data_IF_931844813214
#
_entry.id   IF_931844813214
#
_cell.length_a   1.000
_cell.length_b   1.000
_cell.length_c   1.000
_cell.angle_alpha   90.00
_cell.angle_beta   90.00
_cell.angle_gamma   90.00
#
_symmetry.space_group_name_H-M   'P 1'
#
loop_
_entity.id
_entity.type
_entity.pdbx_description
1 polymer ?
#
# COMPACT_ATOMS: atom_id res chain seq x y z
N UNK A 1 2.36 -10.01 2.99
CA UNK A 1 3.40 -9.59 3.01
C UNK A 1 3.03 -9.74 5.19
N UNK A 2 4.77 -10.05 5.88
CA UNK A 2 5.38 -10.15 7.05
C UNK A 2 5.88 -8.94 7.58
N UNK A 3 5.37 -8.14 8.33
CA UNK A 3 6.41 -7.50 8.95
C UNK A 3 6.89 -7.67 10.51
N UNK A 4 8.26 -7.59 10.28
CA UNK A 4 9.55 -8.16 10.88
C UNK A 4 9.42 -7.37 12.50
N UNK A 5 9.69 -7.40 14.02
CA UNK A 5 9.14 -6.76 14.57
C UNK A 5 10.67 -7.62 15.52
N UNK A 6 11.49 -6.45 15.95
CA UNK A 6 12.01 -7.02 16.88
C UNK A 6 12.02 -5.95 18.50
N UNK A 7 11.91 -6.53 19.38
CA UNK A 7 11.89 -5.71 20.47
C UNK A 7 10.77 -4.37 20.99
N UNK A 8 9.58 -4.92 20.24
CA UNK A 8 8.49 -4.14 19.66
C UNK A 8 8.82 -3.11 18.88
N UNK A 9 9.85 -2.71 18.04
CA UNK A 9 10.26 -1.53 17.36
C UNK A 9 10.22 -2.48 15.73
N UNK A 10 9.44 -1.95 14.76
CA UNK A 10 9.89 -2.22 13.35
C UNK A 10 10.98 -2.48 12.67
N UNK A 11 11.54 -3.24 12.29
CA UNK A 11 13.17 -3.90 12.23
C UNK A 11 12.77 -3.55 10.29
N UNK A 12 11.80 -4.16 9.91
CA UNK A 12 11.55 -5.21 8.22
C UNK A 12 10.29 -5.51 8.14
N UNK A 13 10.47 -5.56 6.60
CA UNK A 13 9.06 -5.80 6.11
C UNK A 13 9.59 -7.26 5.08
N UNK A 14 8.60 -8.24 5.14
CA UNK A 14 9.03 -9.56 4.01
C UNK A 14 7.73 -10.04 2.95
N UNK A 15 8.23 -9.48 1.83
CA UNK A 15 7.19 -9.78 0.93
C UNK A 15 7.75 -10.60 -0.18
N UNK A 16 6.82 -11.18 -1.05
CA UNK A 16 7.43 -12.27 -2.05
C UNK A 16 8.36 -11.92 -2.95
N UNK A 17 8.76 -10.49 -3.03
CA UNK A 17 9.54 -9.99 -3.68
C UNK A 17 10.90 -10.22 -3.46
N UNK A 18 10.90 -10.45 -1.85
CA UNK A 18 12.51 -10.54 -1.75
C UNK A 18 12.22 -12.39 -1.11
N UNK A 19 11.74 -12.84 -1.29
CA UNK A 19 11.79 -14.02 -1.32
C UNK A 19 11.74 -14.63 -2.70
N UNK A 20 11.42 -14.35 -3.35
CA UNK A 20 11.58 -14.55 -4.83
C UNK A 20 13.00 -14.21 -5.60
N UNK A 21 13.24 -12.93 -5.22
CA UNK A 21 14.55 -12.52 -5.43
C UNK A 21 15.77 -13.42 -4.95
N UNK A 22 15.58 -13.67 -3.56
CA UNK A 22 15.93 -14.88 -3.00
C UNK A 22 16.63 -16.02 -3.97
N UNK A 23 15.75 -16.80 -4.10
CA UNK A 23 15.37 -18.19 -4.86
C UNK A 23 15.80 -17.94 -6.07
N UNK A 24 15.78 -16.95 -6.75
CA UNK A 24 16.32 -16.64 -8.44
C UNK A 24 17.11 -17.31 -8.96
N UNK A 25 17.24 -18.24 -9.92
CA UNK A 25 18.23 -18.84 -10.35
C UNK A 25 18.94 -20.05 -9.60
N UNK A 26 18.51 -19.82 -8.32
CA UNK A 26 18.89 -20.81 -7.06
C UNK A 26 17.84 -21.22 -6.04
N UNK A 27 17.11 -22.44 -6.62
CA UNK A 27 15.80 -22.87 -5.55
C UNK A 27 16.19 -23.08 -4.74
N UNK A 28 17.00 -23.32 -4.43
CA UNK A 28 17.62 -24.01 -2.70
C UNK A 28 18.26 -23.11 -1.65
N UNK A 29 18.52 -22.00 -2.36
CA UNK A 29 19.18 -20.33 -1.96
C UNK A 29 18.82 -19.96 -0.52
N UNK A 30 17.11 -20.28 -0.46
CA UNK A 30 16.26 -20.29 0.90
C UNK A 30 16.95 -21.01 2.08
N UNK A 31 17.25 -21.45 1.81
CA UNK A 31 17.35 -23.12 3.40
C UNK A 31 18.99 -22.15 3.84
N UNK A 32 18.39 -22.60 5.34
CA UNK A 32 19.50 -21.82 6.29
C UNK A 32 19.68 -19.83 6.18
N UNK A 33 18.51 -19.62 5.43
CA UNK A 33 18.84 -18.10 5.68
C UNK A 33 17.97 -17.88 6.56
N UNK A 34 17.89 -16.93 7.20
CA UNK A 34 17.18 -16.00 8.38
C UNK A 34 16.90 -14.92 8.07
N UNK A 35 15.16 -14.42 8.14
CA UNK A 35 14.56 -13.33 7.98
C UNK A 35 15.14 -12.31 8.13
N UNK A 36 16.19 -11.98 8.87
CA UNK A 36 16.57 -10.62 8.82
C UNK A 36 17.38 -10.69 8.27
N UNK A 37 18.22 -11.37 7.05
CA UNK A 37 19.47 -11.64 5.82
C UNK A 37 18.03 -11.38 4.76
N UNK A 38 17.16 -12.02 4.70
CA UNK A 38 16.16 -11.70 3.03
C UNK A 38 15.24 -10.49 3.09
N UNK A 39 14.51 -9.80 4.41
CA UNK A 39 13.49 -8.68 4.76
C UNK A 39 14.55 -7.43 4.04
N UNK A 40 13.47 -6.79 3.87
CA UNK A 40 13.71 -5.39 3.05
C UNK A 40 13.78 -4.48 4.74
N UNK A 41 15.20 -3.85 5.25
CA UNK A 41 15.34 -3.02 6.38
C UNK A 41 14.90 -1.73 6.51
N UNK A 42 14.58 -1.01 5.02
CA UNK A 42 14.43 0.06 4.59
C UNK A 42 12.89 0.36 4.52
N UNK A 43 11.89 -0.25 5.06
CA UNK A 43 10.85 0.42 4.09
C UNK A 43 9.99 1.48 4.33
N UNK A 44 9.49 1.90 3.06
CA UNK A 44 8.69 3.07 3.13
C UNK A 44 7.63 2.72 4.43
N UNK A 45 7.73 3.64 4.95
CA UNK A 45 6.26 3.60 5.66
C UNK A 45 5.65 4.92 6.21
N UNK A 46 4.25 4.88 6.38
CA UNK A 46 3.21 6.26 6.45
C UNK A 46 3.01 6.63 8.12
N UNK A 47 2.57 7.59 7.63
CA UNK A 47 2.24 8.14 9.12
C UNK A 47 0.51 8.17 9.30
N UNK A 48 -0.11 7.98 9.81
CA UNK A 48 -1.86 8.03 10.08
C UNK A 48 -2.47 8.95 9.40
N UNK A 49 -1.49 10.39 9.40
CA UNK A 49 -2.55 11.35 8.77
C UNK A 49 -1.92 11.65 7.32
N UNK A 50 -1.96 11.30 6.88
CA UNK A 50 -1.39 11.12 5.53
C UNK A 50 -2.70 10.68 4.56
N UNK A 51 -2.86 11.68 3.21
CA UNK A 51 -4.43 11.28 2.63
C UNK A 51 -4.26 10.38 1.80
N UNK A 52 -5.01 9.50 1.72
CA UNK A 52 -5.10 8.59 0.62
C UNK A 52 -4.76 8.48 -0.96
N UNK A 53 -4.69 9.69 -1.55
CA UNK A 53 -3.91 9.95 -2.76
C UNK A 53 -2.67 10.38 -2.61
N UNK A 54 -2.40 10.96 -1.65
CA UNK A 54 -0.86 10.82 -1.23
C UNK A 54 0.03 9.33 -0.99
N UNK A 55 -0.55 8.72 -0.52
CA UNK A 55 -0.61 7.18 -0.25
C UNK A 55 -0.49 6.42 -1.52
N UNK A 56 -1.25 6.37 -1.94
CA UNK A 56 -1.66 6.27 -3.27
C UNK A 56 -0.18 6.22 -4.35
N UNK A 57 0.25 8.06 -4.32
CA UNK A 57 1.32 7.95 -5.30
C UNK A 57 2.75 7.85 -4.41
N UNK A 58 2.77 8.03 -3.56
CA UNK A 58 4.14 6.71 -2.25
C UNK A 58 4.34 5.46 -2.93
N UNK A 59 3.05 4.57 -3.22
CA UNK A 59 2.96 3.66 -3.23
C UNK A 59 3.57 2.98 -5.14
N UNK A 60 2.83 4.01 -5.79
CA UNK A 60 3.62 4.20 -7.03
C UNK A 60 4.97 4.50 -7.30
N UNK A 61 5.38 5.68 -6.78
CA UNK A 61 6.64 6.09 -6.76
C UNK A 61 7.69 4.59 -6.23
N UNK A 62 7.23 4.10 -5.35
CA UNK A 62 8.18 3.07 -4.48
C UNK A 62 7.79 1.82 -5.30
N UNK A 63 6.94 1.66 -6.14
CA UNK A 63 6.66 0.43 -6.29
C UNK A 63 6.28 -0.93 -5.16
N UNK A 64 5.81 -0.39 -4.01
CA UNK A 64 5.86 -0.69 -3.01
C UNK A 64 3.83 -1.45 -2.78
N UNK A 65 3.99 -2.56 -2.52
CA UNK A 65 2.46 -3.48 -2.64
C UNK A 65 1.83 -3.04 -1.14
N UNK A 66 2.76 -3.03 -0.02
CA UNK A 66 2.45 -2.84 1.19
C UNK A 66 3.20 -1.99 1.94
N UNK A 67 2.95 -0.88 2.35
CA UNK A 67 3.52 0.08 3.16
C UNK A 67 2.77 -0.15 4.79
N UNK A 68 3.20 -0.24 5.76
CA UNK A 68 2.93 0.03 7.34
C UNK A 68 2.65 1.44 7.85
N UNK A 69 1.71 1.27 8.58
CA UNK A 69 1.16 2.72 8.88
C UNK A 69 1.53 2.86 10.63
N UNK A 70 2.94 3.40 10.65
CA UNK A 70 3.46 3.51 11.91
C UNK A 70 2.64 5.33 12.52
N UNK A 71 3.08 5.32 14.07
CA UNK A 71 2.79 5.99 15.07
C UNK A 71 4.12 6.60 15.85
N UNK A 72 5.41 7.35 15.23
CA UNK A 72 5.80 7.10 15.98
C UNK A 72 7.10 5.70 15.44
N UNK A 73 6.93 4.93 17.02
CA UNK A 73 7.61 4.08 16.60
C UNK A 73 6.15 2.61 16.94
N UNK A 74 5.43 3.07 17.38
CA UNK A 74 4.38 1.76 17.29
C UNK A 74 3.68 1.51 16.23
N UNK A 75 3.53 0.41 15.73
CA UNK A 75 2.71 -0.21 14.55
C UNK A 75 1.29 -0.10 14.77
N UNK A 76 0.66 0.53 13.56
CA UNK A 76 -1.02 0.72 13.40
C UNK A 76 -1.56 -0.25 12.62
N UNK A 77 -0.71 -0.70 11.93
CA UNK A 77 -1.72 -1.75 10.60
C UNK A 77 -0.81 -1.51 9.27
N UNK A 78 -0.76 -2.57 8.26
CA UNK A 78 -0.05 -2.49 7.20
C UNK A 78 -1.63 -2.25 5.85
N UNK A 79 -1.30 -1.17 4.99
CA UNK A 79 -2.01 -0.79 3.66
C UNK A 79 -1.69 -1.99 2.90
N UNK A 80 -2.03 -2.64 1.63
CA UNK A 80 -2.11 -3.00 0.56
C UNK A 80 -2.14 -1.68 -0.33
N UNK A 81 -1.37 -1.76 -1.71
CA UNK A 81 -1.52 -1.02 -2.60
C UNK A 81 -3.25 -1.64 -3.23
N UNK A 82 -3.84 -2.67 -3.14
CA UNK A 82 -4.91 -2.97 -3.42
C UNK A 82 -6.18 -2.30 -2.44
N UNK A 83 -5.80 -2.07 -1.73
CA UNK A 83 -6.98 -1.95 -0.51
C UNK A 83 -7.25 0.04 -0.94
N UNK A 84 -5.48 0.65 -0.78
CA UNK A 84 -5.63 2.38 -1.17
C UNK A 84 -6.15 2.47 -2.60
N UNK A 85 -5.98 1.53 -3.35
CA UNK A 85 -6.24 1.64 -4.93
C UNK A 85 -8.36 1.59 -4.80
N UNK A 86 -8.64 0.76 -4.37
CA UNK A 86 -10.02 0.62 -3.98
C UNK A 86 -10.60 1.77 -3.50
N UNK A 87 -9.99 2.35 -2.56
CA UNK A 87 -10.61 3.07 -1.64
C UNK A 87 -10.71 4.46 -2.13
N UNK A 88 -9.55 4.72 -3.34
CA UNK A 88 -9.52 5.95 -3.96
C UNK A 88 -10.36 5.79 -5.18
N UNK A 89 -10.66 4.75 -5.97
CA UNK A 89 -11.87 4.31 -7.12
C UNK A 89 -13.20 4.55 -6.37
N UNK A 90 -13.61 4.18 -5.55
CA UNK A 90 -14.46 4.32 -4.40
C UNK A 90 -15.15 6.15 -3.90
N UNK A 91 -13.96 6.64 -3.90
CA UNK A 91 -13.88 8.05 -3.46
C UNK A 91 -14.80 8.44 -4.72
N UNK A 92 -13.51 7.89 -5.69
CA UNK A 92 -13.89 9.18 -7.26
C UNK A 92 -15.41 8.61 -8.06
N UNK A 93 -16.06 7.62 -7.41
CA UNK A 93 -17.34 6.92 -8.23
C UNK A 93 -17.73 7.73 -7.30
N UNK A 94 -18.12 8.00 -6.12
CA UNK A 94 -19.31 8.58 -5.36
C UNK A 94 -18.99 9.88 -5.64
N UNK A 95 -18.12 10.94 -6.07
CA UNK A 95 -17.98 12.49 -6.25
C UNK A 95 -17.95 12.46 -7.61
N UNK A 96 -18.77 11.45 -8.78
CA UNK A 96 -19.15 10.97 -9.91
C UNK A 96 -20.47 11.04 -10.08
N UNK A 97 -20.52 10.36 -8.75
CA UNK A 97 -22.43 9.86 -8.67
C UNK A 97 -22.74 11.21 -7.84
N UNK A 98 -22.36 12.17 -6.99
CA UNK A 98 -22.62 13.60 -6.87
C UNK A 98 -22.84 14.14 -7.93
N UNK A 99 -21.74 14.50 -8.80
CA UNK A 99 -21.65 15.36 -9.84
C UNK A 99 -22.74 15.09 -10.88
N UNK A 100 -22.73 13.99 -10.99
CA UNK A 100 -24.46 13.21 -12.63
C UNK A 100 -25.29 13.88 -12.15
N UNK A 101 -25.82 13.65 -10.55
CA UNK A 101 -27.23 13.60 -9.67
C UNK A 101 -27.71 15.53 -10.15
N UNK A 102 -26.54 16.26 -9.71
CA UNK A 102 -26.30 18.16 -9.72
C UNK A 102 -26.15 18.28 -11.53
N UNK A 103 -25.74 17.44 -12.01
CA UNK A 103 -26.19 17.75 -13.75
C UNK A 103 -27.48 17.13 -14.48
N UNK A 104 -28.03 16.06 -13.23
CA UNK A 104 -29.24 15.73 -14.04
C UNK A 104 -30.46 16.43 -13.59
N UNK A 105 -30.06 17.65 -12.71
CA UNK A 105 -31.46 18.39 -12.23
C UNK A 105 -30.94 19.61 -12.94
N UNK A 106 -30.04 19.75 -13.93
CA UNK A 106 -29.90 21.11 -14.86
C UNK A 106 -30.88 20.84 -16.24
N UNK A 107 -31.14 22.10 -16.67
CA UNK A 107 -32.83 22.10 -17.48
C UNK A 107 -31.88 21.80 -18.64
N UNK A 108 -30.71 21.53 -19.38
CA UNK A 108 -30.42 21.03 -20.70
C UNK A 108 -29.19 20.10 -20.73
N UNK A 109 -29.25 19.09 -19.36
CA UNK A 109 -28.41 18.29 -19.35
C UNK A 109 -28.83 17.08 -20.30
N UNK A 110 -27.65 17.17 -21.02
CA UNK A 110 -27.67 15.98 -22.66
C UNK A 110 -26.69 14.87 -22.11
N UNK A 111 -25.92 14.84 -21.06
CA UNK A 111 -25.04 14.34 -20.47
C UNK A 111 -24.70 13.19 -20.03
N UNK A 112 -24.70 12.01 -20.91
CA UNK A 112 -24.90 10.45 -20.58
C UNK A 112 -23.68 9.92 -20.28
N UNK A 113 -23.19 9.70 -19.03
CA UNK A 113 -21.69 9.04 -18.25
C UNK A 113 -22.29 7.38 -18.81
#
# INVERSE_FOLDING_TARGET
SVVVMHQGVLVGILTFREIIATVHGKPDAYRGLMVESVMDTTPAVLAPEVELQEVLQAMLESHARYMPVMDGTVLLGVLSFYDVAKAVVESERFENEQLKSYIQDWPNSTLTA
#
